data_IF_233204401818
#
_entry.id   IF_233204401818
#
_cell.length_a   1.000
_cell.length_b   1.000
_cell.length_c   1.000
_cell.angle_alpha   90.00
_cell.angle_beta   90.00
_cell.angle_gamma   90.00
#
_symmetry.space_group_name_H-M   'P 1'
#
loop_
_entity.id
_entity.type
_entity.pdbx_description
1 polymer ?
#
# COMPACT_ATOMS: atom_id res chain seq x y z
N UNK A 1 12.07 4.92 -0.66
CA UNK A 1 11.70 6.37 0.44
C UNK A 1 11.54 7.57 -0.70
N UNK A 2 10.70 8.69 -0.04
CA UNK A 2 10.77 9.95 -0.86
C UNK A 2 10.86 10.86 0.61
N UNK A 3 11.37 12.00 -0.10
CA UNK A 3 11.64 12.84 0.75
C UNK A 3 10.58 14.37 0.30
N UNK A 4 10.16 15.43 1.68
CA UNK A 4 9.49 16.20 1.22
C UNK A 4 10.09 17.11 2.42
N UNK A 5 10.40 18.41 1.93
CA UNK A 5 10.94 19.54 2.55
C UNK A 5 9.83 20.42 2.58
N UNK A 6 9.40 21.52 3.36
CA UNK A 6 8.75 22.52 3.75
C UNK A 6 10.09 23.49 3.88
N UNK A 7 9.89 24.43 3.60
CA UNK A 7 11.09 25.43 3.87
C UNK A 7 10.10 26.97 4.10
N UNK A 8 10.13 27.41 5.50
CA UNK A 8 9.70 28.35 5.73
C UNK A 8 10.63 29.79 6.00
N UNK A 9 10.72 30.77 5.95
CA UNK A 9 12.22 32.04 5.95
C UNK A 9 12.91 31.72 7.56
N UNK A 10 12.38 30.93 8.41
CA UNK A 10 12.96 30.73 9.74
C UNK A 10 12.69 29.08 10.44
N UNK A 11 12.06 28.35 9.34
CA UNK A 11 12.19 26.48 9.96
C UNK A 11 11.96 25.81 9.07
N UNK A 12 12.66 24.61 9.01
CA UNK A 12 13.02 23.53 7.82
C UNK A 12 11.90 22.50 8.89
N UNK A 13 10.53 21.96 8.05
CA UNK A 13 10.11 20.56 8.34
C UNK A 13 10.19 19.81 7.14
N UNK A 14 10.78 18.77 7.46
CA UNK A 14 10.83 17.58 6.75
C UNK A 14 9.93 16.84 6.88
N UNK A 15 9.22 15.64 6.06
CA UNK A 15 8.36 14.52 6.19
C UNK A 15 8.86 13.64 5.55
N UNK A 16 9.40 12.36 6.02
CA UNK A 16 9.68 11.15 4.88
C UNK A 16 8.71 9.97 4.67
N UNK A 17 8.52 9.67 3.28
CA UNK A 17 7.60 9.26 2.99
C UNK A 17 7.98 7.72 2.53
N UNK A 18 7.73 6.71 3.39
CA UNK A 18 7.55 5.69 2.96
C UNK A 18 6.21 4.78 2.09
N UNK A 19 6.33 4.15 0.59
CA UNK A 19 5.14 3.54 -0.25
C UNK A 19 5.13 2.48 -0.59
N UNK A 20 4.24 1.58 0.19
CA UNK A 20 4.22 -0.29 -0.45
C UNK A 20 3.15 -0.26 -1.39
N UNK A 21 3.26 -0.92 -2.04
CA UNK A 21 1.46 -2.15 -2.37
C UNK A 21 1.28 -2.55 -1.65
N UNK A 22 0.38 -3.13 -1.66
CA UNK A 22 -1.15 -3.78 -0.86
C UNK A 22 -0.74 -5.01 -0.84
N UNK A 23 0.07 -5.59 -1.63
CA UNK A 23 0.79 -7.14 -1.89
C UNK A 23 2.32 -7.21 -1.65
N UNK A 24 2.80 -6.24 -1.37
CA UNK A 24 4.43 -6.20 -0.77
C UNK A 24 4.21 -6.97 0.28
N UNK A 25 5.44 -7.65 0.83
CA UNK A 25 5.63 -9.09 1.32
C UNK A 25 5.97 -8.39 2.56
N UNK A 26 6.48 -6.98 3.19
CA UNK A 26 6.93 -6.20 4.06
C UNK A 26 5.63 -4.90 4.29
N UNK A 27 4.36 -5.31 3.58
CA UNK A 27 4.05 -4.44 3.61
C UNK A 27 3.28 -4.22 5.30
N UNK A 28 3.36 -4.95 5.89
CA UNK A 28 2.49 -5.30 7.22
C UNK A 28 3.81 -4.44 8.36
N UNK A 29 5.38 -4.42 7.73
CA UNK A 29 6.24 -4.03 8.77
C UNK A 29 7.33 -3.09 8.28
N UNK A 30 6.62 -2.76 7.46
CA UNK A 30 7.92 -1.57 6.72
C UNK A 30 7.60 -0.23 7.44
N UNK A 31 6.30 -0.04 7.49
CA UNK A 31 6.43 1.22 8.76
C UNK A 31 7.43 1.25 10.03
N UNK A 32 7.63 0.21 10.43
CA UNK A 32 8.23 0.12 11.65
C UNK A 32 9.92 -0.14 11.13
N UNK A 33 10.38 -0.86 10.41
CA UNK A 33 11.63 -1.85 10.15
C UNK A 33 11.96 -0.57 8.78
N UNK A 34 11.52 0.07 8.29
CA UNK A 34 12.52 1.04 7.42
C UNK A 34 11.59 2.52 7.68
N UNK A 35 10.45 2.75 7.69
CA UNK A 35 10.15 4.11 8.07
C UNK A 35 10.74 5.02 9.15
N UNK A 36 10.19 4.05 10.36
CA UNK A 36 10.53 4.64 11.79
C UNK A 36 12.22 4.08 11.96
N UNK A 37 12.91 3.07 11.73
CA UNK A 37 13.77 2.24 12.08
C UNK A 37 15.44 2.74 11.51
N UNK A 38 15.02 2.85 10.24
CA UNK A 38 15.68 3.21 9.29
C UNK A 38 16.15 4.56 8.86
N UNK A 39 14.95 4.96 8.43
CA UNK A 39 15.29 5.92 7.58
C UNK A 39 14.60 7.20 8.64
N UNK A 40 13.89 7.70 9.76
CA UNK A 40 13.86 8.30 10.66
C UNK A 40 14.62 8.84 11.30
N UNK A 41 15.23 7.27 11.83
CA UNK A 41 16.35 7.44 12.93
C UNK A 41 17.49 7.62 13.11
N UNK A 42 18.03 7.88 10.84
CA UNK A 42 18.86 8.27 10.51
C UNK A 42 19.05 9.63 10.33
N UNK A 43 18.40 10.63 10.55
CA UNK A 43 17.62 11.83 10.28
C UNK A 43 16.73 12.92 11.11
N UNK A 44 16.94 14.01 11.00
CA UNK A 44 17.12 14.94 12.27
C UNK A 44 14.75 14.93 12.45
N UNK A 45 14.37 13.85 11.37
CA UNK A 45 13.19 14.37 10.84
C UNK A 45 12.21 13.70 12.03
N UNK A 46 11.04 14.50 12.55
CA UNK A 46 10.37 13.86 13.57
C UNK A 46 9.18 13.83 12.93
N UNK A 47 8.63 13.82 11.58
CA UNK A 47 7.57 13.51 10.85
C UNK A 47 7.79 12.35 9.89
N UNK A 48 6.74 11.30 9.37
CA UNK A 48 6.96 10.67 8.65
C UNK A 48 5.65 10.35 8.02
N UNK A 49 4.92 9.28 6.88
CA UNK A 49 4.48 8.93 6.21
C UNK A 49 4.11 7.65 5.87
N UNK A 50 3.67 6.93 5.81
CA UNK A 50 3.47 5.35 4.97
C UNK A 50 2.26 5.18 4.35
N UNK A 51 2.08 5.05 3.05
CA UNK A 51 1.30 5.10 1.92
C UNK A 51 1.14 3.65 1.38
N UNK A 52 0.06 3.51 1.43
CA UNK A 52 -0.21 1.56 0.89
C UNK A 52 -0.94 2.16 -0.34
N UNK A 53 -0.77 1.47 -1.37
CA UNK A 53 -1.35 1.61 -2.80
C UNK A 53 -2.42 0.20 -2.73
N UNK A 54 -3.74 0.45 -2.71
CA UNK A 54 -4.34 -0.46 -2.83
C UNK A 54 -5.38 -0.46 -3.87
N UNK A 55 -4.80 -2.19 -4.81
CA UNK A 55 -5.38 -1.82 -6.33
C UNK A 55 -6.44 -3.68 -6.50
N UNK A 56 -6.53 -3.96 -5.53
CA UNK A 56 -7.37 -5.15 -5.70
C UNK A 56 -8.56 -4.86 -4.75
N UNK A 57 -10.15 -5.19 -5.03
CA UNK A 57 -11.39 -5.28 -3.79
C UNK A 57 -10.70 -5.28 -2.40
N UNK A 58 -10.01 -6.88 -2.36
CA UNK A 58 -9.33 -7.24 -1.29
C UNK A 58 -7.88 -8.16 -1.36
N UNK A 59 -7.43 -8.01 -0.35
CA UNK A 59 -6.27 -8.65 -0.48
C UNK A 59 -5.67 -9.60 0.73
N UNK A 60 -5.92 -11.05 0.81
CA UNK A 60 -5.36 -12.06 1.94
C UNK A 60 -6.90 -11.96 3.29
N UNK A 61 -8.34 -12.16 2.10
CA UNK A 61 -8.87 -11.49 3.33
C UNK A 61 -9.37 -10.19 3.91
N UNK A 62 -8.28 -9.25 3.52
CA UNK A 62 -8.58 -7.88 3.91
C UNK A 62 -9.43 -6.87 3.07
N UNK A 63 -9.87 -6.31 3.13
CA UNK A 63 -10.27 -4.94 2.47
C UNK A 63 -9.36 -3.92 2.53
N UNK A 64 -9.54 -2.65 1.93
CA UNK A 64 -9.34 -1.85 1.75
C UNK A 64 -9.34 -0.58 3.15
N UNK A 65 -11.05 -0.93 3.63
CA UNK A 65 -10.69 0.14 5.24
C UNK A 65 -9.95 -0.84 6.12
N UNK A 66 -10.22 -1.86 6.19
CA UNK A 66 -10.27 -2.47 7.41
C UNK A 66 -8.06 -2.70 7.39
N UNK A 67 -7.76 -2.61 5.99
CA UNK A 67 -6.22 -2.23 6.48
C UNK A 67 -5.93 -0.90 6.55
N UNK A 68 -6.74 0.02 6.10
CA UNK A 68 -6.76 1.96 6.38
C UNK A 68 -6.33 1.63 8.36
N UNK A 69 -7.62 1.34 9.06
CA UNK A 69 -7.62 0.91 10.28
C UNK A 69 -6.43 0.75 11.00
N UNK A 70 -6.01 -0.57 10.29
CA UNK A 70 -5.12 -1.69 10.59
C UNK A 70 -3.93 -0.52 11.19
N UNK A 71 -3.20 0.18 9.84
CA UNK A 71 -2.21 0.78 9.37
C UNK A 71 -2.54 2.15 10.39
N UNK A 72 -3.83 2.88 10.54
CA UNK A 72 -3.62 4.14 11.17
C UNK A 72 -3.33 3.79 12.51
N UNK A 73 -4.35 2.90 13.47
CA UNK A 73 -3.82 2.53 14.45
C UNK A 73 -2.18 2.13 15.07
N UNK A 74 -1.54 1.27 13.55
CA UNK A 74 -0.08 1.09 13.90
C UNK A 74 0.47 2.47 13.90
N UNK A 75 0.34 3.33 13.14
CA UNK A 75 1.20 4.33 13.19
C UNK A 75 1.14 5.30 14.66
N UNK A 76 -0.32 4.86 15.06
CA UNK A 76 -0.48 5.79 16.64
C UNK A 76 0.66 5.10 17.62
N UNK A 77 0.55 3.96 17.31
CA UNK A 77 1.61 2.86 18.23
C UNK A 77 3.07 3.26 18.30
N UNK A 78 3.10 3.53 16.84
CA UNK A 78 4.42 4.06 16.78
C UNK A 78 4.78 5.38 16.60
N UNK A 79 3.80 6.28 16.94
CA UNK A 79 4.10 7.47 17.07
C UNK A 79 4.46 7.98 18.67
N UNK A 80 5.69 7.63 19.09
CA UNK A 80 6.39 7.33 20.20
C UNK A 80 7.78 8.58 20.46
N UNK A 81 8.15 8.45 21.53
CA UNK A 81 9.40 9.75 21.76
C UNK A 81 10.11 10.78 21.11
N UNK A 82 8.67 11.44 20.80
CA UNK A 82 9.03 12.77 19.69
C UNK A 82 9.12 12.32 18.43
N UNK A 83 7.99 11.37 17.75
CA UNK A 83 8.28 10.82 16.04
C UNK A 83 6.59 10.63 16.34
N UNK A 84 6.20 11.20 15.14
CA UNK A 84 4.86 11.35 14.27
C UNK A 84 4.53 10.69 13.16
N UNK A 85 3.68 9.50 12.89
CA UNK A 85 3.50 8.73 11.97
C UNK A 85 1.61 8.91 11.77
N UNK A 86 1.55 9.18 10.30
CA UNK A 86 0.40 8.62 9.41
C UNK A 86 0.39 7.88 8.90
N UNK A 87 -0.91 7.34 8.68
CA UNK A 87 -1.06 6.11 7.49
C UNK A 87 -1.96 6.25 6.66
N UNK A 88 -1.81 6.25 5.32
CA UNK A 88 -2.84 6.30 4.30
C UNK A 88 -2.80 5.17 3.23
N UNK A 89 -4.12 4.90 3.31
CA UNK A 89 -4.05 3.50 1.74
C UNK A 89 -4.99 4.02 0.73
N UNK A 90 -4.26 4.20 -0.08
CA UNK A 90 -4.83 4.79 -1.73
C UNK A 90 -5.62 3.98 -2.55
N UNK A 91 -6.56 4.10 -2.85
CA UNK A 91 -7.26 3.42 -3.92
C UNK A 91 -6.44 3.64 -4.90
N UNK A 92 -5.95 2.63 -5.79
CA UNK A 92 -4.84 2.33 -6.46
C UNK A 92 -5.56 1.38 -7.97
N UNK A 93 -6.65 1.05 -7.09
CA UNK A 93 -7.31 0.00 -8.54
C UNK A 93 -7.41 0.96 -9.92
N UNK A 94 -7.17 0.02 -11.36
CA UNK A 94 -7.04 0.44 -12.49
C UNK A 94 -8.48 0.85 -12.77
N UNK A 95 -8.97 2.19 -13.24
CA UNK A 95 -10.35 2.67 -13.72
C UNK A 95 -10.14 1.93 -14.82
N UNK A 96 -11.71 1.05 -15.37
CA UNK A 96 -11.83 -0.30 -15.81
C UNK A 96 -10.86 -0.15 -17.05
N UNK A 97 -10.10 -0.92 -17.52
CA UNK A 97 -10.22 -2.08 -18.65
C UNK A 97 -11.40 -2.62 -18.92
N UNK A 98 -12.43 -1.97 -19.94
CA UNK A 98 -13.20 -3.11 -20.27
C UNK A 98 -12.70 -4.29 -21.26
N UNK A 99 -13.54 -5.08 -20.23
CA UNK A 99 -12.89 -6.73 -20.36
C UNK A 99 -13.30 -6.96 -21.89
N UNK A 100 -12.40 -7.21 -22.44
CA UNK A 100 -12.58 -7.71 -24.34
C UNK A 100 -13.21 -8.87 -23.81
N UNK A 101 -14.77 -8.85 -24.79
CA UNK A 101 -15.66 -9.72 -24.41
C UNK A 101 -14.97 -10.67 -25.68
N UNK A 102 -14.43 -11.73 -25.72
CA UNK A 102 -14.34 -13.15 -26.65
C UNK A 102 -13.29 -14.16 -26.45
N UNK A 103 -13.30 -14.63 -26.07
CA UNK A 103 -12.84 -16.44 -26.47
C UNK A 103 -13.89 -17.51 -25.87
N UNK A 104 -14.75 -17.79 -27.07
CA UNK A 104 -16.03 -18.91 -26.50
C UNK A 104 -15.00 -19.88 -25.77
N UNK A 105 -15.34 -20.55 -24.56
CA UNK A 105 -15.21 -21.79 -23.70
C UNK A 105 -15.26 -23.08 -24.77
N UNK A 106 -14.01 -23.76 -24.78
CA UNK A 106 -13.96 -25.17 -25.65
C UNK A 106 -14.76 -26.09 -24.90
N UNK A 107 -16.12 -26.17 -24.92
CA UNK A 107 -16.90 -27.11 -24.94
C UNK A 107 -17.94 -27.60 -25.54
N UNK A 108 -17.11 -28.22 -26.91
CA UNK A 108 -17.67 -29.30 -27.82
C UNK A 108 -16.97 -29.79 -28.66
N UNK A 109 -16.34 -30.95 -28.01
CA UNK A 109 -15.45 -31.87 -28.69
C UNK A 109 -15.42 -33.38 -28.03
N UNK A 110 -16.28 -33.72 -27.56
CA UNK A 110 -17.19 -35.00 -26.90
C UNK A 110 -18.01 -35.21 -27.59
N UNK A 111 -18.70 -35.06 -28.60
CA UNK A 111 -19.70 -36.21 -28.89
C UNK A 111 -19.57 -37.12 -30.21
N UNK A 112 -18.33 -36.57 -30.75
CA UNK A 112 -18.37 -37.27 -32.13
C UNK A 112 -16.85 -38.58 -32.60
N UNK A 113 -17.21 -39.85 -31.55
CA UNK A 113 -16.57 -40.73 -31.39
C UNK A 113 -17.26 -41.78 -30.84
N UNK A 114 -18.77 -42.51 -31.57
CA UNK A 114 -19.06 -43.66 -31.45
C UNK A 114 -20.18 -44.10 -32.41
N UNK A 115 -19.90 -44.37 -33.84
CA UNK A 115 -20.66 -44.80 -34.68
C UNK A 115 -20.02 -45.17 -35.84
N UNK A 116 -19.61 -46.37 -35.57
CA UNK A 116 -18.70 -47.56 -36.61
C UNK A 116 -17.91 -48.69 -36.43
#
# INVERSE_FOLDING_TARGET
EVRVRVVDDDSEVGVIVEVKGCRHKEVKTAMETQLRNRYMKNHTFTHGIYVVGWFYQKVKGETRDQALQRFAKQAECLSVGGITLHAFVLDAKLPGRPRESGTPSNKEKSKRRKSS
#
